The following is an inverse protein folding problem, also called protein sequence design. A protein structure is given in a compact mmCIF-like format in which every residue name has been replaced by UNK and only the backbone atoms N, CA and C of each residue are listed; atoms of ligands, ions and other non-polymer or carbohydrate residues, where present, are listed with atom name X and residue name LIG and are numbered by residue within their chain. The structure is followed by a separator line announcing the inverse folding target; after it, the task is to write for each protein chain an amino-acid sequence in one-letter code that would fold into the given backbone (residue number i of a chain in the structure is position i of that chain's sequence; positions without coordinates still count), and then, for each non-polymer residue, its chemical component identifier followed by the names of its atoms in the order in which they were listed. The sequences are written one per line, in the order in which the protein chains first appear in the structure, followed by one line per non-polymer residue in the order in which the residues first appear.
data_IF_055727880949
#
_entry.id   IF_055727880949
#
_cell.length_a   1.000
_cell.length_b   1.000
_cell.length_c   1.000
_cell.angle_alpha   90.00
_cell.angle_beta   90.00
_cell.angle_gamma   90.00
#
_symmetry.space_group_name_H-M   'P 1'
#
loop_
_entity.id
_entity.type
_entity.pdbx_description
1 polymer ?
#
# COMPACT_ATOMS: atom_id res chain seq x y z
N UNK A 1 -12.28 23.58 -7.19
CA UNK A 1 -11.14 23.68 -6.95
C UNK A 1 -10.52 22.53 -5.85
N UNK A 2 -10.03 21.27 -6.62
CA UNK A 2 -8.91 20.50 -5.83
C UNK A 2 -8.02 20.76 -5.67
N UNK A 3 -7.60 21.26 -4.52
CA UNK A 3 -5.87 21.29 -4.66
C UNK A 3 -5.12 19.93 -4.29
N UNK A 4 -4.81 18.76 -5.22
CA UNK A 4 -4.46 17.21 -4.59
C UNK A 4 -3.22 17.71 -3.90
N UNK A 5 -2.90 17.75 -2.66
CA UNK A 5 -2.13 17.69 -1.49
C UNK A 5 -1.38 16.74 -1.92
N UNK A 6 -0.54 16.48 -2.63
CA UNK A 6 0.70 15.13 -2.92
C UNK A 6 1.50 15.14 -1.25
N UNK A 7 0.90 15.03 -0.09
CA UNK A 7 1.80 14.72 1.04
C UNK A 7 0.66 13.88 1.54
N UNK A 8 -0.55 13.65 1.42
CA UNK A 8 -1.04 12.68 2.01
C UNK A 8 -2.14 11.46 1.15
N UNK A 9 -1.44 10.34 0.44
CA UNK A 9 -1.92 9.84 -0.49
C UNK A 9 -3.15 8.72 0.07
N UNK A 10 -3.24 8.44 1.76
CA UNK A 10 -4.04 7.96 2.51
C UNK A 10 -5.41 8.95 2.67
N UNK A 11 -5.75 10.71 2.03
CA UNK A 11 -6.48 11.41 2.49
C UNK A 11 -7.80 11.01 1.76
N UNK A 12 -8.04 10.79 1.10
CA UNK A 12 -9.09 10.66 -0.27
C UNK A 12 -9.58 9.50 0.03
N UNK A 13 -11.00 9.28 0.12
CA UNK A 13 -11.64 8.12 0.27
C UNK A 13 -12.56 7.88 -0.99
N UNK A 14 -12.52 6.77 -1.74
CA UNK A 14 -13.65 6.28 -3.03
C UNK A 14 -14.96 5.93 -2.10
N UNK A 15 -15.95 6.20 -2.38
CA UNK A 15 -17.06 5.51 -1.91
C UNK A 15 -17.77 4.52 -2.75
N UNK A 16 -18.06 3.30 -2.42
CA UNK A 16 -18.41 2.44 -3.62
C UNK A 16 -19.14 1.57 -2.89
N UNK A 17 -20.70 1.47 -3.44
CA UNK A 17 -21.78 0.47 -2.65
C UNK A 17 -21.66 -0.65 -2.08
N UNK A 18 -20.61 -1.56 -3.16
CA UNK A 18 -20.13 -3.17 -2.51
C UNK A 18 -18.70 -3.46 -2.50
N UNK A 19 -18.73 -4.43 -2.81
CA UNK A 19 -17.18 -5.53 -2.84
C UNK A 19 -17.17 -5.70 -4.41
N UNK A 20 -17.94 -6.09 -4.85
CA UNK A 20 -18.10 -6.40 -6.07
C UNK A 20 -17.99 -5.42 -7.59
N UNK A 21 -18.54 -4.36 -7.10
CA UNK A 21 -18.75 -3.14 -7.68
C UNK A 21 -17.33 -1.98 -7.45
N UNK A 22 -16.37 -2.76 -6.61
CA UNK A 22 -14.88 -2.32 -6.51
C UNK A 22 -13.91 -2.21 -7.90
N UNK A 23 -14.09 -3.26 -8.76
CA UNK A 23 -13.54 -4.01 -9.52
C UNK A 23 -13.84 -2.88 -10.56
N UNK A 24 -14.92 -2.53 -10.78
CA UNK A 24 -15.57 -1.93 -12.07
C UNK A 24 -14.85 0.40 -11.75
N UNK A 25 -15.60 -0.01 -10.84
CA UNK A 25 -15.28 1.21 -10.32
C UNK A 25 -13.76 1.66 -10.34
N UNK A 26 -12.71 0.91 -10.01
CA UNK A 26 -11.09 1.58 -10.11
C UNK A 26 -11.13 1.11 -11.85
N UNK A 27 -11.63 0.13 -12.36
CA UNK A 27 -11.52 0.51 -13.76
C UNK A 27 -11.90 1.63 -14.70
N UNK A 28 -12.88 1.96 -14.05
CA UNK A 28 -13.54 3.42 -14.50
C UNK A 28 -12.76 4.41 -14.45
N UNK A 29 -11.68 4.55 -13.30
CA UNK A 29 -10.53 5.63 -13.19
C UNK A 29 -9.33 5.38 -13.79
N UNK A 30 -8.96 3.99 -14.76
CA UNK A 30 -8.45 3.57 -14.62
C UNK A 30 -7.03 3.03 -13.56
N UNK A 31 -7.56 2.84 -12.18
CA UNK A 31 -6.70 2.59 -11.43
C UNK A 31 -7.04 1.08 -11.02
N UNK A 32 -5.23 0.72 -10.75
CA UNK A 32 -4.77 -0.63 -10.45
C UNK A 32 -4.46 -1.67 -11.57
N UNK A 33 -3.84 -2.61 -11.49
CA UNK A 33 -3.37 -2.91 -12.92
C UNK A 33 -4.34 -4.43 -13.34
N UNK A 34 -6.10 -4.27 -13.14
CA UNK A 34 -7.01 -5.41 -13.33
C UNK A 34 -6.68 -6.52 -12.66
N UNK A 35 -6.15 -6.72 -11.79
CA UNK A 35 -6.40 -7.98 -10.88
C UNK A 35 -7.54 -7.48 -9.77
N UNK A 36 -7.95 -8.39 -9.32
CA UNK A 36 -8.74 -8.15 -8.09
C UNK A 36 -8.29 -8.00 -6.99
N UNK A 37 -8.57 -6.87 -6.22
CA UNK A 37 -8.35 -6.20 -4.81
C UNK A 37 -9.40 -6.06 -3.84
N UNK A 38 -8.81 -6.33 -2.92
CA UNK A 38 -9.94 -5.98 -2.04
C UNK A 38 -9.60 -4.67 -1.06
N UNK A 39 -10.89 -3.97 -0.85
CA UNK A 39 -11.15 -2.68 -0.54
C UNK A 39 -10.23 -1.99 0.73
N UNK A 40 -9.36 -1.42 1.33
CA UNK A 40 -8.80 -1.37 2.40
C UNK A 40 -9.16 -0.06 2.81
N UNK A 41 -10.61 -0.82 3.79
CA UNK A 41 -11.00 0.52 4.39
C UNK A 41 -10.45 0.43 5.33
N UNK A 42 -11.38 1.90 6.23
CA UNK A 42 -9.86 1.91 7.84
C UNK A 42 -10.61 0.39 8.48
N UNK A 43 -11.41 0.39 9.25
CA UNK A 43 -11.76 -1.07 9.51
C UNK A 43 -11.02 -2.08 9.43
N UNK A 44 -10.79 -2.40 7.78
CA UNK A 44 -9.80 -4.09 7.54
C UNK A 44 -8.30 -3.24 8.06
N UNK A 45 -7.85 -1.87 7.52
CA UNK A 45 -6.51 -1.75 8.24
C UNK A 45 -6.32 -1.59 9.17
N UNK A 46 -7.58 -0.88 10.41
CA UNK A 46 -6.74 -1.01 11.55
C UNK A 46 -6.98 -2.38 12.44
N UNK A 47 -7.41 -3.94 11.74
CA UNK A 47 -7.97 -4.98 12.09
C UNK A 47 -6.74 -5.37 11.50
N UNK A 48 -6.08 -4.94 10.48
CA UNK A 48 -4.09 -5.29 10.32
C UNK A 48 -3.34 -4.85 10.70
N UNK A 49 -3.17 -3.69 11.24
CA UNK A 49 -2.24 -3.19 12.27
C UNK A 49 -2.35 -3.92 13.82
N UNK A 50 -3.72 -4.05 13.94
CA UNK A 50 -4.00 -5.04 15.41
C UNK A 50 -3.16 -4.27 16.56
N UNK A 51 -3.35 -3.12 16.65
CA UNK A 51 -3.16 -2.34 17.89
C UNK A 51 -1.68 -1.36 18.05
N UNK A 52 -0.86 -2.33 16.57
CA UNK A 52 0.62 -1.53 16.17
C UNK A 52 0.14 0.25 15.84
N UNK A 53 1.42 0.68 16.14
CA UNK A 53 1.50 2.30 15.93
C UNK A 53 1.92 2.21 14.19
N UNK A 54 0.33 2.84 13.62
CA UNK A 54 0.64 2.66 12.44
C UNK A 54 1.76 3.93 11.57
N UNK A 55 1.96 5.05 12.29
CA UNK A 55 2.95 6.09 11.69
C UNK A 55 4.66 5.68 11.60
N UNK A 56 5.09 4.24 12.76
CA UNK A 56 6.65 3.81 12.65
C UNK A 56 6.82 3.63 11.11
N UNK A 57 7.77 4.53 10.54
CA UNK A 57 8.94 4.34 9.54
C UNK A 57 9.69 2.92 9.36
N UNK A 58 9.16 2.19 8.29
CA UNK A 58 9.75 0.65 8.14
C UNK A 58 10.73 0.49 7.36
N UNK A 59 10.72 1.41 6.19
CA UNK A 59 11.41 1.49 5.10
C UNK A 59 11.33 3.03 4.26
N UNK A 60 12.53 3.58 3.98
CA UNK A 60 12.52 4.32 2.73
C UNK A 60 13.26 3.59 1.27
N UNK A 61 12.02 3.61 0.33
CA UNK A 61 12.21 2.99 -0.74
C UNK A 61 12.72 3.31 -2.30
N UNK A 62 13.60 3.32 -2.80
CA UNK A 62 13.42 4.05 -4.15
C UNK A 62 12.33 3.64 -4.97
N UNK A 63 12.30 4.18 -6.49
CA UNK A 63 12.79 5.69 -6.80
C UNK A 63 12.55 6.56 -6.08
N UNK A 64 10.98 7.27 -5.45
CA UNK A 64 10.73 8.01 -4.89
C UNK A 64 11.08 8.41 -3.92
N UNK A 65 11.84 7.59 -2.90
CA UNK A 65 12.44 7.34 -1.67
C UNK A 65 10.92 7.96 -0.77
N UNK A 66 9.68 7.28 -0.99
CA UNK A 66 9.10 7.40 -0.13
C UNK A 66 9.22 7.11 0.93
N UNK A 67 8.50 7.16 2.01
CA UNK A 67 8.54 6.37 3.78
C UNK A 67 7.26 5.14 3.46
N UNK A 68 7.75 3.82 3.49
CA UNK A 68 7.13 2.89 3.64
C UNK A 68 6.61 2.60 5.47
N UNK A 69 5.45 3.38 5.80
CA UNK A 69 5.20 3.27 6.84
C UNK A 69 4.49 2.02 7.01
N UNK A 70 4.37 1.86 8.94
CA UNK A 70 3.37 0.39 8.84
C UNK A 70 1.91 0.60 8.55
N UNK A 71 1.28 1.50 8.53
CA UNK A 71 0.15 1.81 8.23
C UNK A 71 0.50 1.86 6.33
N UNK A 72 1.05 2.21 5.99
CA UNK A 72 0.97 1.81 4.16
C UNK A 72 1.25 0.57 3.81
N UNK A 73 2.14 -0.27 4.70
CA UNK A 73 2.28 -1.79 4.49
C UNK A 73 1.01 -2.07 4.84
N UNK A 74 0.39 -2.50 5.80
CA UNK A 74 -0.79 -2.69 6.42
C UNK A 74 -2.04 -2.35 5.53
N UNK A 75 -2.21 -1.11 4.12
CA UNK A 75 -3.24 -0.43 3.76
C UNK A 75 -3.01 -1.86 2.21
N UNK A 76 -1.42 -2.11 1.51
CA UNK A 76 -1.01 -2.26 0.51
C UNK A 76 -1.30 -3.99 1.18
N UNK A 77 -0.68 -4.71 2.42
CA UNK A 77 -1.74 -6.32 3.01
C UNK A 77 -2.75 -6.31 2.34
N UNK A 78 -3.96 -5.69 2.95
CA UNK A 78 -5.52 -5.32 2.76
C UNK A 78 -5.47 -5.62 1.40
N UNK A 79 -5.10 -4.93 0.50
CA UNK A 79 -5.18 -4.82 -0.74
C UNK A 79 -5.42 -6.47 -1.32
N UNK A 80 -3.87 -6.85 -1.02
CA UNK A 80 -3.44 -8.04 -1.32
C UNK A 80 -3.97 -9.25 -1.11
N UNK A 81 -5.52 -9.10 0.19
CA UNK A 81 -6.11 -10.17 0.47
C UNK A 81 -5.44 -11.07 1.90
N UNK A 82 -3.96 -10.05 2.27
CA UNK A 82 -3.31 -10.99 3.47
C UNK A 82 -3.78 -10.96 4.94
N UNK A 83 -3.84 -11.92 5.66
CA UNK A 83 -3.90 -11.32 7.20
C UNK A 83 -3.22 -10.84 7.96
N UNK A 84 -3.06 -10.30 9.35
CA UNK A 84 -3.12 -9.91 10.27
C UNK A 84 -1.42 -10.48 10.48
N UNK A 85 -1.33 -11.91 10.36
CA UNK A 85 0.24 -12.72 11.15
C UNK A 85 1.17 -12.79 9.59
N UNK A 86 0.34 -12.10 9.20
CA UNK A 86 1.45 -12.45 7.64
C UNK A 86 2.60 -10.55 7.63
N UNK A 87 1.53 -9.19 8.57
CA UNK A 87 2.50 -8.15 8.63
C UNK A 87 3.95 -8.19 9.19
N UNK A 88 4.52 -8.57 10.04
CA UNK A 88 5.91 -8.71 10.57
C UNK A 88 6.37 -9.52 9.48
N UNK A 89 5.81 -10.23 8.78
CA UNK A 89 7.14 -10.69 7.49
C UNK A 89 7.01 -9.75 6.35
N UNK A 90 5.87 -9.13 5.89
CA UNK A 90 6.07 -7.76 5.15
C UNK A 90 7.17 -6.65 5.56
N UNK A 91 6.99 -6.58 6.63
CA UNK A 91 7.91 -5.06 7.49
C UNK A 91 9.56 -5.92 7.33
N UNK A 92 9.92 -6.77 7.81
CA UNK A 92 10.82 -7.85 7.25
C UNK A 92 11.55 -7.77 5.90
N UNK A 93 10.25 -8.07 5.06
CA UNK A 93 10.82 -7.48 3.66
C UNK A 93 10.81 -6.52 3.15
N UNK A 94 9.93 -5.24 3.55
CA UNK A 94 10.20 -3.90 3.17
C UNK A 94 11.59 -3.55 3.85
N UNK A 95 12.43 -3.72 4.65
CA UNK A 95 13.68 -3.90 5.51
C UNK A 95 14.38 -4.65 4.67
N UNK A 96 14.33 -5.54 4.41
CA UNK A 96 15.75 -6.26 3.07
C UNK A 96 15.41 -5.40 1.92
N UNK A 97 14.23 -5.40 1.49
CA UNK A 97 14.24 -4.17 -0.03
C UNK A 97 15.21 -2.99 0.13
N UNK A 98 15.54 -2.47 1.71
CA UNK A 98 15.79 -0.99 2.07
C UNK A 98 17.13 -1.31 1.81
N UNK A 99 17.80 -2.50 2.02
CA UNK A 99 19.10 -2.91 1.92
C UNK A 99 19.87 -2.67 0.87
N UNK A 100 21.09 -1.79 0.97
CA UNK A 100 22.11 -1.12 -0.86
C UNK A 100 22.82 -2.53 -1.14
N UNK A 101 22.97 -3.84 -0.43
CA UNK A 101 22.96 -5.01 -1.20
C UNK A 101 22.41 -5.92 -2.13
N UNK A 102 20.93 -5.32 -1.93
CA UNK A 102 19.84 -5.85 -2.75
C UNK A 102 19.88 -4.62 -4.15
N UNK A 103 20.69 -3.66 -4.39
CA UNK A 103 20.48 -2.51 -5.31
C UNK A 103 19.07 -2.43 -5.54
N UNK A 104 18.43 -2.24 -5.10
CA UNK A 104 16.85 -2.32 -5.33
C UNK A 104 16.74 -1.47 -6.62
N UNK A 105 17.43 0.06 -6.46
CA UNK A 105 17.26 0.69 -7.84
C UNK A 105 17.62 0.67 -9.35
N UNK A 106 18.27 -0.30 -8.83
CA UNK A 106 18.97 -1.29 -10.27
C UNK A 106 17.79 -2.23 -10.71
N UNK A 107 17.58 -3.03 -10.15
CA UNK A 107 16.77 -4.38 -10.38
C UNK A 107 15.45 -4.07 -10.27
N UNK A 108 14.53 -2.89 -9.95
CA UNK A 108 12.91 -2.29 -9.95
C UNK A 108 12.66 -1.80 -10.84
N UNK A 109 13.17 -1.53 -12.34
CA UNK A 109 12.85 -1.32 -13.49
C UNK A 109 13.54 -2.26 -14.50
N UNK A 110 12.34 -2.36 -15.30
CA UNK A 110 12.47 -2.44 -17.10
C UNK A 110 12.76 -1.95 -17.51
N UNK A 111 13.94 -1.96 -18.54
CA UNK A 111 13.62 -0.91 -19.97
C UNK A 111 12.72 -1.26 -21.04
N UNK A 112 11.89 -1.31 -21.29
CA UNK A 112 11.70 -1.31 -22.74
C UNK A 112 12.02 -0.68 -23.79
#
# INVERSE_FOLDING_TARGET
MYVDSLDDPTSALLQVDDDADLVDALAEHGWGDGLPVVAPTPERVDAMLAGNPGDAVIAVLPPRFGEATRRTLAINAVMAGCLPVHLPVLEAAARALARPELNLRGVNATTH
#
